data_IF_330685325746
#
_entry.id   IF_330685325746
#
_cell.length_a   1.000
_cell.length_b   1.000
_cell.length_c   1.000
_cell.angle_alpha   90.00
_cell.angle_beta   90.00
_cell.angle_gamma   90.00
#
_symmetry.space_group_name_H-M   'P 1'
#
loop_
_entity.id
_entity.type
_entity.pdbx_description
1 polymer ?
#
# COMPACT_ATOMS: atom_id res chain seq x y z
N UNK A 1 -32.05 -16.96 -89.37
CA UNK A 1 -30.84 -15.94 -88.79
C UNK A 1 -30.97 -16.68 -86.77
N UNK A 2 -29.82 -17.12 -86.57
CA UNK A 2 -29.81 -17.49 -84.90
C UNK A 2 -29.99 -16.32 -84.14
N UNK A 3 -29.78 -16.55 -82.94
CA UNK A 3 -29.67 -15.42 -81.83
C UNK A 3 -28.46 -15.10 -81.75
N UNK A 4 -28.05 -13.63 -81.05
CA UNK A 4 -26.45 -13.16 -80.81
C UNK A 4 -26.03 -13.98 -79.69
N UNK A 5 -24.65 -14.10 -80.03
CA UNK A 5 -23.88 -15.12 -78.81
C UNK A 5 -24.08 -13.96 -77.37
N UNK A 6 -23.72 -14.36 -76.01
CA UNK A 6 -23.11 -13.06 -75.40
C UNK A 6 -21.75 -12.21 -75.65
N UNK A 7 -21.78 -11.31 -75.26
CA UNK A 7 -20.92 -10.48 -75.71
C UNK A 7 -19.84 -10.93 -74.94
N UNK A 8 -18.51 -10.81 -75.85
CA UNK A 8 -17.06 -11.00 -75.57
C UNK A 8 -16.76 -10.17 -74.51
N UNK A 9 -17.21 -9.22 -74.02
CA UNK A 9 -16.65 -8.89 -72.62
C UNK A 9 -18.13 -8.73 -71.75
N UNK A 10 -17.71 -7.79 -70.16
CA UNK A 10 -18.69 -8.04 -69.52
C UNK A 10 -19.27 -6.78 -69.23
N UNK A 11 -18.39 -5.60 -69.59
CA UNK A 11 -18.43 -4.34 -69.90
C UNK A 11 -17.49 -3.53 -70.85
N UNK A 12 -18.32 -2.41 -71.51
CA UNK A 12 -17.68 -1.05 -72.50
C UNK A 12 -17.55 -1.67 -73.75
N UNK A 13 -17.14 -1.63 -74.97
CA UNK A 13 -17.28 -2.15 -76.29
C UNK A 13 -16.68 -3.44 -76.39
N UNK A 14 -17.46 -4.80 -77.10
CA UNK A 14 -17.36 -5.78 -77.07
C UNK A 14 -17.98 -6.69 -78.22
N UNK A 15 -18.07 -7.43 -78.68
CA UNK A 15 -18.29 -8.46 -80.20
C UNK A 15 -19.31 -9.48 -79.74
N UNK A 16 -20.13 -9.57 -80.38
CA UNK A 16 -21.44 -10.36 -80.29
C UNK A 16 -21.22 -11.44 -81.65
N UNK A 17 -21.38 -12.75 -81.44
CA UNK A 17 -21.78 -13.30 -82.68
C UNK A 17 -23.18 -14.05 -83.25
N UNK A 18 -23.52 -14.50 -84.48
CA UNK A 18 -24.64 -14.72 -84.33
C UNK A 18 -24.18 -16.01 -85.73
N UNK A 19 -25.02 -17.04 -85.73
CA UNK A 19 -24.98 -18.40 -86.66
C UNK A 19 -26.05 -17.56 -87.67
N UNK A 20 -25.62 -18.02 -88.86
CA UNK A 20 -26.45 -17.77 -90.08
C UNK A 20 -26.78 -19.15 -91.03
N UNK A 21 -27.26 -19.60 -91.25
CA UNK A 21 -27.56 -20.74 -91.58
C UNK A 21 -28.61 -20.57 -93.43
N UNK A 22 -27.73 -21.71 -94.09
CA UNK A 22 -28.57 -21.52 -95.43
C UNK A 22 -29.43 -22.69 -95.33
N UNK A 23 -30.85 -21.69 -95.72
CA UNK A 23 -31.89 -23.22 -95.90
C UNK A 23 -32.74 -23.17 -97.26
N UNK A 24 -32.48 -24.03 -98.06
CA UNK A 24 -32.91 -24.61 -99.38
C UNK A 24 -34.94 -24.77 -99.37
N UNK A 25 -35.83 -24.28 -99.86
CA UNK A 25 -36.69 -24.63 -99.49
C UNK A 25 -37.16 -25.69 -100.55
N UNK A 26 -37.66 -26.85 -100.21
CA UNK A 26 -37.71 -28.44 -101.03
C UNK A 26 -38.74 -28.78 -101.67
N UNK A 27 -40.25 -28.28 -100.69
CA UNK A 27 -41.63 -28.89 -101.15
C UNK A 27 -42.06 -27.54 -99.77
N UNK A 28 -43.43 -26.79 -100.50
CA UNK A 28 -44.21 -26.33 -99.79
C UNK A 28 -45.25 -26.78 -99.59
N UNK A 29 -45.79 -26.66 -98.79
CA UNK A 29 -47.42 -27.95 -98.42
C UNK A 29 -48.38 -26.99 -98.44
N UNK A 30 -49.34 -27.37 -99.50
CA UNK A 30 -50.73 -26.38 -99.15
C UNK A 30 -51.39 -25.76 -97.93
N UNK A 31 -50.97 -26.19 -96.87
CA UNK A 31 -50.92 -25.89 -95.65
C UNK A 31 -50.32 -24.35 -95.21
N UNK A 32 -49.70 -24.14 -96.12
CA UNK A 32 -48.52 -22.80 -96.35
C UNK A 32 -46.97 -22.96 -95.12
N UNK A 33 -46.74 -24.43 -95.17
CA UNK A 33 -45.87 -25.11 -94.01
C UNK A 33 -44.92 -25.49 -94.92
N UNK A 34 -43.47 -25.30 -95.04
CA UNK A 34 -42.42 -24.81 -95.71
C UNK A 34 -41.48 -26.18 -95.28
N UNK A 35 -41.16 -26.92 -96.07
CA UNK A 35 -39.93 -28.38 -95.63
C UNK A 35 -38.42 -27.48 -96.58
N UNK A 36 -37.90 -27.57 -95.68
CA UNK A 36 -36.60 -26.78 -95.83
C UNK A 36 -34.93 -27.75 -95.74
N UNK A 37 -34.49 -27.80 -96.67
CA UNK A 37 -33.40 -28.59 -95.82
C UNK A 37 -32.12 -27.57 -96.03
N UNK A 38 -30.86 -27.60 -94.67
CA UNK A 38 -29.92 -26.58 -94.61
C UNK A 38 -28.68 -27.09 -95.89
N UNK A 39 -28.46 -26.32 -96.62
CA UNK A 39 -27.06 -25.93 -97.64
C UNK A 39 -26.01 -25.30 -96.98
N UNK A 40 -24.77 -25.60 -98.02
CA UNK A 40 -23.15 -25.34 -97.67
C UNK A 40 -23.69 -23.11 -97.96
N UNK A 41 -22.83 -23.08 -97.44
CA UNK A 41 -23.07 -21.45 -96.87
C UNK A 41 -22.50 -20.49 -98.32
N UNK A 42 -21.95 -21.31 -99.38
CA UNK A 42 -21.67 -21.18 -100.56
C UNK A 42 -22.71 -21.03 -102.03
N UNK A 43 -23.36 -21.79 -101.64
CA UNK A 43 -25.18 -21.89 -102.00
C UNK A 43 -26.05 -20.96 -102.10
N UNK A 44 -25.24 -19.88 -100.61
CA UNK A 44 -26.77 -18.74 -100.76
C UNK A 44 -26.28 -17.86 -101.87
N UNK A 45 -27.72 -17.10 -102.26
CA UNK A 45 -27.74 -16.25 -103.52
C UNK A 45 -26.99 -14.78 -102.51
N UNK A 46 -25.87 -14.35 -103.14
CA UNK A 46 -24.93 -13.08 -102.74
C UNK A 46 -26.37 -11.62 -102.67
N UNK A 47 -26.94 -11.83 -101.97
CA UNK A 47 -27.66 -10.70 -101.36
C UNK A 47 -27.76 -10.77 -100.11
N UNK A 48 -26.68 -9.24 -99.87
CA UNK A 48 -26.28 -9.09 -98.54
C UNK A 48 -25.70 -9.68 -97.56
N UNK A 49 -24.25 -9.44 -97.37
CA UNK A 49 -23.75 -10.16 -96.62
C UNK A 49 -24.65 -9.91 -95.00
N UNK A 50 -24.73 -10.70 -94.68
CA UNK A 50 -25.56 -10.63 -93.28
C UNK A 50 -24.72 -10.49 -92.24
N UNK A 51 -24.85 -9.66 -91.22
CA UNK A 51 -24.11 -9.37 -90.43
C UNK A 51 -23.59 -10.31 -89.23
N UNK A 52 -22.49 -11.02 -89.53
CA UNK A 52 -22.04 -12.26 -88.56
C UNK A 52 -21.78 -11.98 -87.20
N UNK A 53 -21.19 -10.71 -87.37
CA UNK A 53 -20.26 -10.03 -86.07
C UNK A 53 -20.31 -8.91 -86.28
N UNK A 54 -21.35 -8.42 -84.57
CA UNK A 54 -22.24 -7.08 -84.35
C UNK A 54 -20.94 -6.88 -83.12
N UNK A 55 -20.54 -5.34 -82.79
CA UNK A 55 -20.72 -4.77 -81.86
C UNK A 55 -21.69 -4.51 -80.77
N UNK A 56 -21.45 -4.77 -79.95
CA UNK A 56 -22.15 -4.86 -78.57
C UNK A 56 -20.99 -3.94 -77.38
N UNK A 57 -22.20 -2.93 -77.45
CA UNK A 57 -21.67 -1.74 -76.35
C UNK A 57 -22.99 -1.84 -74.67
N UNK A 58 -21.86 -2.45 -74.02
CA UNK A 58 -22.68 -2.87 -72.85
C UNK A 58 -22.18 -1.66 -71.87
N UNK A 59 -22.66 -1.67 -70.50
CA UNK A 59 -22.19 -0.64 -69.71
C UNK A 59 -20.59 -0.26 -69.56
N UNK A 60 -20.64 0.95 -69.19
CA UNK A 60 -18.75 1.62 -68.92
C UNK A 60 -18.89 0.69 -68.13
N UNK A 61 -17.25 0.06 -68.35
CA UNK A 61 -16.65 -0.40 -67.27
C UNK A 61 -16.50 0.87 -65.98
N UNK A 62 -16.76 0.19 -64.65
CA UNK A 62 -15.92 0.76 -63.56
C UNK A 62 -14.55 0.91 -63.30
N UNK A 63 -13.87 1.73 -62.80
CA UNK A 63 -12.48 1.73 -62.59
C UNK A 63 -12.39 1.98 -60.99
N UNK A 64 -11.12 1.71 -60.61
CA UNK A 64 -10.28 2.77 -59.50
C UNK A 64 -9.46 3.68 -59.56
N UNK A 65 -10.43 4.36 -58.46
CA UNK A 65 -10.24 5.85 -58.50
C UNK A 65 -9.31 5.84 -56.89
N UNK A 66 -7.87 6.98 -57.21
CA UNK A 66 -7.26 7.29 -56.11
C UNK A 66 -8.39 8.32 -55.29
N UNK A 67 -8.95 8.26 -53.71
CA UNK A 67 -9.35 9.29 -53.67
C UNK A 67 -9.05 10.35 -52.37
N UNK A 68 -7.64 9.76 -52.01
CA UNK A 68 -6.78 10.70 -51.03
C UNK A 68 -5.14 10.34 -51.74
N UNK A 69 -4.54 11.20 -51.40
CA UNK A 69 -3.27 11.30 -51.25
C UNK A 69 -2.60 10.27 -50.27
N UNK A 70 -0.74 9.66 -50.33
CA UNK A 70 -0.97 9.18 -49.36
C UNK A 70 -1.06 9.86 -47.55
N UNK A 71 -1.40 9.44 -46.67
CA UNK A 71 -1.66 9.69 -45.13
C UNK A 71 0.05 9.80 -44.90
N UNK A 72 -0.02 10.53 -43.81
CA UNK A 72 1.55 11.07 -43.21
C UNK A 72 1.82 9.15 -42.95
N UNK A 73 3.18 8.96 -42.62
CA UNK A 73 3.60 7.84 -42.12
C UNK A 73 2.89 6.88 -40.76
N UNK A 74 2.43 5.95 -40.39
CA UNK A 74 2.28 5.77 -39.33
C UNK A 74 3.13 6.02 -38.17
N UNK A 75 4.57 6.14 -38.54
CA UNK A 75 5.59 6.65 -37.17
C UNK A 75 6.11 7.80 -37.66
N UNK A 76 6.93 9.02 -36.65
CA UNK A 76 7.69 9.62 -37.34
C UNK A 76 9.15 9.86 -37.54
N UNK A 77 9.49 8.70 -37.49
CA UNK A 77 10.75 8.23 -37.29
C UNK A 77 10.78 6.31 -37.87
N UNK A 78 11.88 5.99 -38.24
CA UNK A 78 11.60 4.51 -38.52
C UNK A 78 11.10 3.87 -39.70
N UNK A 79 10.98 3.15 -39.80
CA UNK A 79 10.09 1.95 -40.78
C UNK A 79 8.41 2.16 -40.32
N UNK A 80 7.78 2.74 -40.89
CA UNK A 80 6.16 1.94 -40.84
C UNK A 80 5.92 2.33 -42.00
N UNK A 81 4.45 2.75 -42.11
CA UNK A 81 3.30 2.67 -43.21
C UNK A 81 2.55 3.21 -43.29
N UNK A 82 2.36 4.30 -44.65
CA UNK A 82 1.19 5.01 -45.01
C UNK A 82 0.28 4.04 -45.56
N UNK A 83 -1.21 4.92 -45.41
CA UNK A 83 -2.15 4.51 -46.15
C UNK A 83 -3.39 5.34 -47.48
N UNK A 84 -3.37 5.54 -48.25
CA UNK A 84 -4.07 5.65 -49.22
C UNK A 84 -5.67 5.23 -49.40
N UNK A 85 -6.49 6.09 -49.41
CA UNK A 85 -7.93 5.58 -49.81
C UNK A 85 -8.26 5.72 -51.36
N UNK A 86 -8.49 4.42 -51.92
CA UNK A 86 -8.58 4.02 -53.32
C UNK A 86 -10.55 3.03 -53.25
N UNK A 87 -11.21 3.51 -54.54
CA UNK A 87 -12.35 3.00 -54.78
C UNK A 87 -12.92 3.18 -55.34
N UNK A 88 -13.74 1.74 -55.85
CA UNK A 88 -14.18 1.54 -57.07
C UNK A 88 -15.19 2.02 -58.13
N UNK A 89 -14.92 3.23 -58.76
CA UNK A 89 -15.97 4.29 -59.30
C UNK A 89 -16.66 4.06 -60.23
N UNK A 90 -17.87 4.11 -60.55
CA UNK A 90 -19.12 3.77 -61.67
C UNK A 90 -18.43 4.85 -62.82
N UNK A 91 -19.23 4.83 -64.40
CA UNK A 91 -18.73 5.67 -65.62
C UNK A 91 -19.77 7.45 -65.17
N UNK A 92 -20.39 7.21 -63.91
CA UNK A 92 -21.04 8.35 -63.20
C UNK A 92 -20.43 9.32 -62.43
N UNK A 93 -19.31 8.31 -61.93
CA UNK A 93 -18.12 8.80 -60.78
C UNK A 93 -18.89 8.25 -59.37
N UNK A 94 -19.93 7.85 -59.20
CA UNK A 94 -20.87 7.02 -57.99
C UNK A 94 -19.57 5.93 -57.65
N UNK A 95 -19.52 5.47 -55.82
CA UNK A 95 -18.77 4.62 -55.56
C UNK A 95 -19.86 3.03 -55.77
N UNK A 96 -19.33 2.25 -56.02
CA UNK A 96 -19.82 1.34 -55.85
C UNK A 96 -18.93 -0.05 -55.69
N UNK A 97 -19.27 -1.17 -55.18
CA UNK A 97 -18.36 -2.30 -54.77
C UNK A 97 -17.33 -2.65 -55.59
N UNK A 98 -16.22 -3.13 -54.64
CA UNK A 98 -15.03 -3.42 -55.14
C UNK A 98 -15.28 -4.39 -56.07
N UNK A 99 -16.12 -5.06 -56.65
CA UNK A 99 -16.12 -6.43 -57.09
C UNK A 99 -16.41 -6.34 -58.70
N UNK A 100 -16.71 -5.19 -58.42
CA UNK A 100 -17.36 -4.80 -60.28
C UNK A 100 -16.21 -3.76 -61.15
N UNK A 101 -14.89 -3.84 -60.20
CA UNK A 101 -13.99 -3.37 -60.60
C UNK A 101 -12.91 -4.59 -60.75
N UNK A 102 -11.93 -4.05 -61.84
CA UNK A 102 -10.79 -5.23 -61.42
C UNK A 102 -9.80 -5.70 -60.57
N UNK A 103 -9.88 -6.40 -59.33
CA UNK A 103 -8.90 -6.65 -58.65
C UNK A 103 -7.63 -6.72 -58.78
N UNK A 104 -7.36 -7.40 -60.33
CA UNK A 104 -5.67 -7.26 -60.66
C UNK A 104 -5.21 -6.02 -60.76
N UNK A 105 -6.33 -4.75 -61.11
CA UNK A 105 -5.51 -3.67 -61.38
C UNK A 105 -6.09 -2.45 -59.92
N UNK A 106 -6.57 -3.05 -58.86
CA UNK A 106 -6.21 -2.62 -57.52
C UNK A 106 -4.93 -1.93 -57.47
N UNK A 107 -4.97 -0.62 -57.38
CA UNK A 107 -4.04 0.00 -57.16
C UNK A 107 -3.81 -0.37 -55.29
N UNK A 108 -2.40 -0.33 -55.07
CA UNK A 108 -1.67 -0.55 -53.36
C UNK A 108 -3.07 0.43 -52.63
N UNK A 109 -3.07 0.27 -51.78
CA UNK A 109 -3.56 0.94 -50.28
C UNK A 109 -2.74 1.49 -49.68
N UNK A 110 -1.51 0.25 -49.09
CA UNK A 110 -0.46 0.71 -47.93
C UNK A 110 0.94 0.87 -48.78
N UNK A 111 1.55 1.32 -48.37
CA UNK A 111 2.92 1.52 -48.67
C UNK A 111 3.83 1.50 -47.23
N UNK A 112 5.18 1.17 -47.23
CA UNK A 112 5.99 1.48 -46.59
C UNK A 112 6.64 2.90 -47.21
N UNK A 113 6.48 3.90 -45.52
CA UNK A 113 7.45 4.50 -45.23
C UNK A 113 8.53 4.35 -44.47
N UNK A 114 10.45 4.97 -44.81
CA UNK A 114 11.32 5.16 -43.85
C UNK A 114 11.51 6.65 -43.72
N UNK A 115 11.17 6.93 -42.59
CA UNK A 115 11.54 8.49 -41.86
C UNK A 115 13.03 8.37 -40.93
N UNK A 116 13.72 7.84 -41.30
CA UNK A 116 14.92 7.91 -41.25
C UNK A 116 15.59 6.93 -39.51
N UNK A 117 16.25 7.42 -39.28
CA UNK A 117 16.62 6.42 -37.97
C UNK A 117 15.80 7.39 -36.69
N UNK A 118 15.15 6.59 -35.92
CA UNK A 118 14.82 6.93 -34.38
C UNK A 118 16.08 6.68 -33.54
N UNK A 119 16.22 8.48 -33.65
CA UNK A 119 16.86 9.17 -32.14
C UNK A 119 16.58 8.50 -31.00
N UNK A 120 17.61 7.95 -30.06
CA UNK A 120 17.11 7.71 -28.70
C UNK A 120 18.23 8.77 -28.43
N UNK A 121 17.57 9.41 -26.97
CA UNK A 121 17.85 10.57 -26.33
C UNK A 121 18.02 10.78 -24.77
N UNK A 122 19.19 11.08 -24.41
CA UNK A 122 18.87 11.29 -22.90
C UNK A 122 17.79 12.74 -22.20
N UNK A 123 17.32 11.49 -21.49
CA UNK A 123 16.20 13.20 -20.94
C UNK A 123 16.75 13.16 -19.53
N UNK A 124 16.31 14.50 -19.27
CA UNK A 124 16.73 14.65 -17.56
C UNK A 124 15.50 15.13 -16.61
N UNK A 125 15.23 15.24 -15.34
CA UNK A 125 14.17 15.48 -14.87
C UNK A 125 14.76 16.98 -14.37
N UNK A 126 14.39 18.19 -14.10
CA UNK A 126 14.40 19.22 -13.50
C UNK A 126 16.10 18.69 -11.78
N UNK A 127 16.59 19.44 -11.31
CA UNK A 127 17.41 19.49 -10.41
C UNK A 127 16.58 19.25 -9.09
N UNK A 128 16.63 18.47 -8.27
CA UNK A 128 16.81 18.97 -6.47
C UNK A 128 16.36 20.26 -5.96
N UNK A 129 15.23 20.55 -5.70
CA UNK A 129 15.16 22.42 -5.37
C UNK A 129 15.94 22.33 -4.20
N UNK A 130 16.24 21.31 -3.11
CA UNK A 130 17.06 21.67 -1.64
C UNK A 130 18.48 21.11 -2.39
N UNK A 131 19.61 21.66 -1.59
CA UNK A 131 20.37 20.91 -1.78
C UNK A 131 20.42 19.56 -0.67
N UNK A 132 21.20 18.66 -0.55
CA UNK A 132 21.31 17.37 0.93
C UNK A 132 21.36 17.79 1.65
N UNK A 133 22.23 19.02 1.92
CA UNK A 133 22.46 19.18 3.29
C UNK A 133 22.01 20.90 3.66
N UNK A 134 21.46 21.14 4.52
CA UNK A 134 20.40 22.84 5.05
C UNK A 134 21.78 23.82 4.84
N UNK A 135 23.07 23.28 5.15
CA UNK A 135 24.13 24.36 5.02
C UNK A 135 25.53 23.66 4.56
N UNK A 136 26.43 24.09 4.04
CA UNK A 136 27.49 23.40 4.02
C UNK A 136 27.75 23.37 2.23
N UNK A 137 28.59 22.03 2.00
CA UNK A 137 28.93 21.11 0.73
C UNK A 137 27.94 20.23 0.69
N UNK A 138 27.26 19.95 -0.37
CA UNK A 138 26.06 19.02 -0.11
C UNK A 138 25.93 18.59 -2.13
N UNK A 139 24.94 17.95 -2.33
CA UNK A 139 24.78 17.25 -3.60
C UNK A 139 23.18 17.63 -3.65
N UNK A 140 22.55 18.41 -4.99
CA UNK A 140 21.65 18.37 -5.63
C UNK A 140 21.49 17.17 -6.43
N UNK A 141 19.98 16.42 -6.57
CA UNK A 141 19.81 15.05 -7.50
C UNK A 141 18.55 15.44 -8.62
N UNK A 142 19.22 14.53 -9.36
CA UNK A 142 18.12 14.63 -10.69
C UNK A 142 18.27 13.15 -11.26
N UNK A 143 17.35 13.16 -12.24
CA UNK A 143 16.87 11.41 -12.49
C UNK A 143 16.98 11.72 -13.97
N UNK A 144 17.73 10.54 -14.64
CA UNK A 144 18.15 10.33 -15.73
C UNK A 144 17.50 9.36 -16.51
N UNK A 145 16.68 9.55 -18.10
CA UNK A 145 15.94 8.47 -18.67
C UNK A 145 16.54 8.76 -19.90
N UNK A 146 16.94 7.16 -20.56
CA UNK A 146 16.39 7.04 -21.61
C UNK A 146 15.37 6.35 -22.90
N UNK A 147 15.40 7.42 -23.43
CA UNK A 147 13.67 7.59 -24.07
C UNK A 147 14.00 7.59 -25.82
N UNK A 148 13.24 6.67 -26.62
CA UNK A 148 12.99 6.77 -27.93
C UNK A 148 12.05 7.86 -28.26
N UNK A 149 12.48 8.49 -29.36
CA UNK A 149 11.49 10.03 -29.60
C UNK A 149 10.21 8.87 -29.74
N UNK A 150 8.80 9.22 -29.50
CA UNK A 150 7.27 8.44 -29.48
C UNK A 150 7.08 7.53 -28.52
N UNK A 151 6.19 7.67 -27.85
CA UNK A 151 5.16 6.70 -27.28
C UNK A 151 5.61 5.07 -26.56
N UNK A 152 6.49 5.13 -26.50
CA UNK A 152 6.95 4.23 -25.41
C UNK A 152 8.03 4.78 -24.29
N UNK A 153 6.97 4.94 -23.29
CA UNK A 153 7.61 4.92 -21.55
C UNK A 153 8.39 4.16 -20.93
N UNK A 154 8.90 3.06 -21.48
CA UNK A 154 9.46 2.22 -21.41
C UNK A 154 11.15 1.87 -21.53
N UNK A 155 11.83 2.69 -19.70
CA UNK A 155 13.16 2.80 -19.78
C UNK A 155 13.98 2.10 -20.32
N UNK A 156 14.95 2.29 -21.31
CA UNK A 156 15.76 1.57 -22.44
C UNK A 156 17.03 1.49 -21.64
N UNK A 157 18.05 0.32 -21.58
CA UNK A 157 19.25 0.66 -21.24
C UNK A 157 20.18 0.94 -21.67
N UNK A 158 20.26 1.38 -22.67
CA UNK A 158 21.48 2.65 -23.37
C UNK A 158 20.72 3.51 -24.37
N UNK A 159 20.93 4.29 -24.52
CA UNK A 159 21.18 5.55 -25.39
C UNK A 159 22.64 5.93 -25.74
N UNK A 160 22.47 6.60 -26.80
CA UNK A 160 24.11 6.88 -27.90
C UNK A 160 24.44 8.22 -26.93
N UNK A 161 25.57 8.14 -26.41
CA UNK A 161 25.79 9.53 -25.80
C UNK A 161 26.29 9.37 -24.30
N UNK A 162 27.07 9.96 -23.87
CA UNK A 162 27.35 10.15 -22.56
C UNK A 162 26.09 10.35 -21.21
N UNK A 163 25.98 9.21 -20.60
CA UNK A 163 24.76 9.63 -19.69
C UNK A 163 25.17 10.80 -18.93
N UNK A 164 24.30 11.53 -18.92
CA UNK A 164 23.93 13.15 -18.07
C UNK A 164 24.13 12.50 -16.46
N UNK A 165 24.93 13.50 -15.31
CA UNK A 165 25.26 12.87 -14.19
C UNK A 165 24.21 13.53 -13.41
N UNK A 166 23.96 12.61 -12.58
CA UNK A 166 22.73 12.34 -11.46
C UNK A 166 22.82 13.44 -10.19
N UNK A 167 24.09 13.30 -10.41
CA UNK A 167 24.30 14.39 -8.93
C UNK A 167 25.49 15.68 -9.10
N UNK A 168 25.00 16.66 -8.52
CA UNK A 168 25.72 18.20 -8.70
C UNK A 168 26.47 18.54 -6.96
N UNK A 169 26.99 18.91 -7.26
CA UNK A 169 27.66 19.66 -6.31
C UNK A 169 26.97 20.81 -5.76
N UNK A 170 26.38 21.14 -4.67
CA UNK A 170 26.04 22.35 -4.03
C UNK A 170 26.60 23.00 -3.26
N UNK A 171 26.64 24.30 -2.90
CA UNK A 171 27.17 24.69 -1.79
C UNK A 171 25.88 25.72 -0.72
N UNK A 172 25.42 25.39 0.18
CA UNK A 172 23.95 25.74 0.78
C UNK A 172 24.51 27.23 1.31
N UNK A 173 25.94 27.84 1.98
CA UNK A 173 26.33 28.21 2.16
C UNK A 173 27.07 27.83 3.59
N UNK A 174 27.82 29.03 4.72
CA UNK A 174 28.35 28.81 5.73
C UNK A 174 27.26 28.34 6.69
N UNK A 175 27.79 26.70 7.61
CA UNK A 175 27.07 26.31 8.27
C UNK A 175 27.44 27.27 9.80
N UNK A 176 26.01 27.98 10.11
CA UNK A 176 26.41 28.40 11.69
C UNK A 176 25.87 27.52 12.60
N UNK A 177 27.20 27.97 13.25
CA UNK A 177 27.50 26.85 14.47
C UNK A 177 26.19 27.23 14.99
N UNK A 178 25.20 26.67 15.50
CA UNK A 178 23.94 26.37 16.50
C UNK A 178 23.93 25.59 17.38
N UNK A 179 23.51 26.10 18.51
CA UNK A 179 23.44 24.98 19.88
C UNK A 179 21.85 25.12 19.86
N UNK A 180 21.52 24.01 19.79
CA UNK A 180 19.64 23.69 19.68
C UNK A 180 19.39 22.84 20.89
N UNK A 181 18.14 22.65 21.17
CA UNK A 181 17.55 21.43 21.99
C UNK A 181 16.71 20.17 21.03
N UNK A 182 17.68 19.60 20.90
CA UNK A 182 17.30 18.40 20.29
C UNK A 182 15.77 17.52 21.50
N UNK A 183 14.55 17.26 20.44
CA UNK A 183 13.64 16.79 21.06
C UNK A 183 12.93 15.44 20.41
N UNK A 184 13.28 14.53 21.83
CA UNK A 184 12.81 13.30 21.04
C UNK A 184 11.41 12.90 21.17
N UNK A 185 10.78 11.81 20.59
CA UNK A 185 9.55 11.08 20.73
C UNK A 185 9.08 11.51 22.18
N UNK A 186 7.64 11.22 21.96
CA UNK A 186 7.06 10.68 23.20
C UNK A 186 6.94 9.51 23.56
N UNK A 187 7.31 9.07 24.90
CA UNK A 187 7.25 7.65 25.30
C UNK A 187 6.21 7.33 25.18
N UNK A 188 5.87 6.02 25.59
CA UNK A 188 4.50 5.68 26.16
C UNK A 188 3.67 6.35 27.41
N UNK A 189 2.38 6.20 27.36
CA UNK A 189 1.39 6.98 28.68
C UNK A 189 1.78 6.21 29.81
N UNK A 190 2.21 7.20 30.92
CA UNK A 190 2.68 6.08 31.86
C UNK A 190 1.33 5.22 32.82
N UNK A 191 0.07 5.30 32.36
CA UNK A 191 -0.97 4.46 32.82
C UNK A 191 -1.63 3.81 31.37
N UNK A 192 -2.06 2.22 31.45
CA UNK A 192 -2.64 1.38 30.37
C UNK A 192 -3.81 1.98 29.75
N UNK A 193 -4.97 2.97 30.40
CA UNK A 193 -5.96 3.04 30.36
C UNK A 193 -6.06 4.71 31.28
N UNK A 194 -7.41 5.00 30.84
CA UNK A 194 -7.61 6.43 31.57
C UNK A 194 -6.59 7.57 31.40
N UNK A 195 -6.36 8.64 32.60
CA UNK A 195 -5.55 9.68 31.95
C UNK A 195 -4.21 9.20 32.52
N UNK A 196 -3.17 9.40 32.14
CA UNK A 196 -1.44 9.76 32.23
C UNK A 196 -0.73 10.42 32.11
N UNK A 197 0.18 10.56 31.94
CA UNK A 197 1.18 11.45 31.88
C UNK A 197 2.41 10.63 30.79
N UNK A 198 2.53 10.96 29.91
CA UNK A 198 3.62 11.16 28.80
C UNK A 198 4.98 11.72 28.65
N UNK A 199 6.20 11.21 28.97
CA UNK A 199 7.43 11.91 28.78
C UNK A 199 8.50 11.98 27.54
N UNK A 200 9.41 12.69 27.16
CA UNK A 200 10.28 12.17 26.32
C UNK A 200 12.09 13.22 26.97
N UNK A 201 12.47 12.21 26.19
CA UNK A 201 13.95 12.81 26.53
C UNK A 201 14.56 14.27 25.52
N UNK A 202 14.76 14.71 26.25
CA UNK A 202 15.56 16.30 25.38
C UNK A 202 17.38 16.16 25.54
N UNK A 203 17.64 16.85 24.70
CA UNK A 203 19.38 16.59 24.44
C UNK A 203 19.57 17.94 23.83
N UNK A 204 20.92 18.88 24.55
CA UNK A 204 21.87 19.76 23.87
C UNK A 204 21.92 19.30 22.72
N UNK A 205 22.31 19.59 21.58
CA UNK A 205 23.31 19.51 20.20
C UNK A 205 23.88 20.53 19.93
N UNK A 206 25.09 20.80 19.70
CA UNK A 206 25.76 21.55 18.61
C UNK A 206 26.08 20.58 17.22
N UNK A 207 25.47 21.78 16.17
CA UNK A 207 25.57 21.84 15.31
C UNK A 207 26.66 22.40 14.21
N UNK A 208 27.55 21.36 14.30
CA UNK A 208 28.86 21.75 13.57
C UNK A 208 29.30 21.65 12.03
N UNK A 209 28.81 22.80 10.97
CA UNK A 209 29.21 21.99 9.53
C UNK A 209 27.75 20.83 9.09
N UNK A 210 26.87 20.43 9.56
CA UNK A 210 25.78 19.71 9.55
C UNK A 210 26.21 17.89 10.99
N UNK A 211 26.92 18.32 11.23
CA UNK A 211 27.35 17.01 12.36
C UNK A 211 26.87 17.49 13.75
N UNK A 212 25.69 16.56 13.75
CA UNK A 212 25.37 16.82 15.01
C UNK A 212 25.81 16.25 16.37
N UNK A 213 26.15 16.93 17.59
CA UNK A 213 26.74 16.10 18.57
C UNK A 213 26.03 16.81 19.70
N UNK A 214 25.81 15.21 20.31
CA UNK A 214 25.48 15.49 21.78
C UNK A 214 26.38 16.21 22.89
N UNK A 215 25.88 17.37 22.92
CA UNK A 215 26.87 18.56 24.23
C UNK A 215 26.36 18.54 25.44
N UNK A 216 27.01 19.06 26.42
CA UNK A 216 26.59 18.62 27.58
C UNK A 216 25.14 20.02 28.04
N UNK A 217 24.36 19.62 28.78
CA UNK A 217 23.44 20.16 28.87
C UNK A 217 23.15 21.34 29.42
N UNK A 218 24.16 22.14 30.19
CA UNK A 218 24.28 23.63 30.35
C UNK A 218 24.67 24.38 29.38
N UNK A 219 25.24 23.62 27.88
CA UNK A 219 26.00 24.42 26.86
C UNK A 219 23.93 25.25 26.16
N UNK A 220 23.20 24.24 26.30
CA UNK A 220 21.72 25.40 25.90
C UNK A 220 20.92 25.64 26.80
N UNK A 221 21.58 26.14 28.09
CA UNK A 221 20.83 26.50 29.29
C UNK A 221 20.31 28.76 28.68
N UNK A 222 21.07 28.59 27.95
CA UNK A 222 20.44 29.73 27.46
C UNK A 222 19.34 29.62 27.04
N UNK A 223 18.54 28.53 26.26
CA UNK A 223 17.67 28.68 25.22
C UNK A 223 17.01 28.08 25.95
N UNK A 224 15.01 28.31 25.78
CA UNK A 224 14.11 27.53 26.33
C UNK A 224 13.93 26.62 26.45
N UNK A 225 13.85 25.94 27.69
CA UNK A 225 13.98 24.46 28.08
C UNK A 225 12.97 23.68 27.16
N UNK A 226 12.77 22.72 26.29
CA UNK A 226 11.27 21.99 25.92
C UNK A 226 10.68 21.18 26.77
N UNK A 227 9.23 21.48 26.87
CA UNK A 227 8.48 20.26 27.87
C UNK A 227 9.15 19.23 27.69
N UNK A 228 9.09 18.16 28.61
CA UNK A 228 9.45 17.02 29.03
C UNK A 228 8.21 15.81 29.36
N UNK A 229 7.19 16.36 29.86
CA UNK A 229 5.92 15.91 30.39
C UNK A 229 4.86 16.70 29.47
N UNK A 230 3.57 15.59 29.71
CA UNK A 230 2.34 16.49 29.11
C UNK A 230 1.43 15.11 29.26
N UNK A 231 0.14 15.56 29.97
CA UNK A 231 -0.95 14.85 30.20
C UNK A 231 -1.24 13.60 28.68
N UNK A 232 -1.42 12.32 29.17
CA UNK A 232 -1.83 11.84 27.89
C UNK A 232 -3.58 10.84 28.14
N UNK A 233 -4.59 11.11 27.43
CA UNK A 233 -5.92 10.52 27.91
C UNK A 233 -5.84 8.78 26.94
N UNK A 234 -5.86 7.84 27.31
CA UNK A 234 -6.64 6.97 26.72
C UNK A 234 -8.04 5.97 27.06
N UNK A 235 -8.29 5.17 26.39
CA UNK A 235 -9.38 4.53 26.76
C UNK A 235 -10.00 4.54 28.40
N UNK A 236 -11.15 4.74 28.56
CA UNK A 236 -11.49 4.33 29.95
C UNK A 236 -11.41 2.96 30.12
N UNK A 237 -10.71 2.78 31.63
CA UNK A 237 -9.84 1.53 32.34
C UNK A 237 -11.54 0.22 32.47
N UNK A 238 -12.50 1.10 32.42
CA UNK A 238 -13.80 0.13 32.23
C UNK A 238 -13.92 -0.34 34.01
N UNK A 239 -14.20 -1.71 34.05
CA UNK A 239 -14.35 -2.50 35.21
C UNK A 239 -13.14 -3.28 35.66
N UNK A 240 -12.49 -3.19 37.14
CA UNK A 240 -11.45 -4.28 37.50
C UNK A 240 -11.06 -4.06 38.85
N UNK A 241 -10.68 -5.22 39.31
CA UNK A 241 -10.25 -5.51 40.72
C UNK A 241 -9.17 -4.70 41.34
N UNK A 242 -9.74 -3.99 42.13
CA UNK A 242 -8.83 -2.85 42.88
C UNK A 242 -8.58 -3.82 44.42
N UNK A 243 -7.62 -4.02 45.08
CA UNK A 243 -7.08 -4.68 46.08
C UNK A 243 -6.70 -3.80 47.41
N UNK A 244 -6.98 -3.61 48.46
CA UNK A 244 -6.06 -3.29 49.36
C UNK A 244 -4.60 -3.28 49.60
N UNK A 245 -3.88 -2.78 50.44
CA UNK A 245 -2.81 -3.10 50.88
C UNK A 245 -3.08 -4.63 52.04
N UNK A 246 -2.23 -5.23 51.91
CA UNK A 246 -2.75 -6.44 53.23
C UNK A 246 -2.00 -5.67 54.58
N UNK A 247 -3.21 -6.49 55.58
CA UNK A 247 -3.06 -6.31 56.47
C UNK A 247 -1.50 -6.40 57.49
N UNK A 248 -1.52 -5.95 58.92
CA UNK A 248 -0.65 -6.98 59.51
C UNK A 248 -0.73 -8.15 59.78
N UNK A 249 -0.15 -9.44 60.19
CA UNK A 249 0.32 -10.36 60.30
C UNK A 249 -0.69 -10.51 61.53
N UNK A 250 -1.12 -11.46 62.14
CA UNK A 250 -2.07 -11.69 62.89
C UNK A 250 -1.79 -12.15 64.04
N UNK A 251 -0.06 -13.32 63.71
CA UNK A 251 0.46 -13.24 64.33
C UNK A 251 1.77 -12.87 64.22
N UNK A 252 2.95 -12.33 64.84
CA UNK A 252 4.33 -12.09 64.38
C UNK A 252 5.36 -13.58 64.15
N UNK A 253 4.71 -14.74 64.66
CA UNK A 253 5.74 -15.99 64.61
C UNK A 253 4.26 -17.37 64.72
N UNK A 254 5.14 -18.62 64.50
CA UNK A 254 3.85 -19.77 64.28
C UNK A 254 2.63 -19.46 63.20
N UNK A 255 3.28 -19.24 61.91
CA UNK A 255 2.50 -18.96 60.66
C UNK A 255 1.13 -18.76 61.17
N UNK A 256 1.52 -17.08 61.07
CA UNK A 256 -0.34 -16.52 61.17
C UNK A 256 -0.63 -15.97 59.57
N UNK A 257 -1.97 -15.50 59.66
CA UNK A 257 -2.80 -14.91 58.31
C UNK A 257 -2.47 -13.50 58.00
N UNK A 258 -2.53 -12.99 56.85
CA UNK A 258 -3.03 -11.25 56.81
C UNK A 258 -4.15 -11.49 55.55
N UNK A 259 -4.64 -10.62 55.65
CA UNK A 259 -6.23 -10.10 54.72
C UNK A 259 -6.11 -9.21 53.80
N UNK A 260 -6.17 -9.28 52.84
CA UNK A 260 -6.63 -8.18 52.20
C UNK A 260 -8.06 -8.25 52.02
N UNK A 261 -8.54 -6.68 51.09
CA UNK A 261 -9.89 -6.79 50.75
C UNK A 261 -10.23 -6.25 48.89
N UNK A 262 -10.20 -7.52 47.98
CA UNK A 262 -10.58 -6.93 46.79
C UNK A 262 -12.03 -6.30 46.53
N UNK A 263 -12.33 -5.81 46.26
CA UNK A 263 -13.70 -4.50 45.27
C UNK A 263 -13.49 -4.51 43.59
N UNK A 264 -14.47 -4.60 43.12
CA UNK A 264 -14.63 -4.46 41.51
C UNK A 264 -15.30 -3.32 41.45
N UNK A 265 -14.48 -2.37 40.89
CA UNK A 265 -14.79 -0.91 40.65
C UNK A 265 -14.71 -0.08 38.96
N UNK A 266 -15.95 0.47 38.85
CA UNK A 266 -15.54 0.92 37.97
C UNK A 266 -14.68 2.33 37.71
N UNK A 267 -14.46 2.92 36.34
CA UNK A 267 -13.26 4.27 36.41
C UNK A 267 -13.62 5.51 37.40
N UNK A 268 -15.07 5.52 38.28
CA UNK A 268 -15.03 6.47 38.99
C UNK A 268 -15.67 6.13 40.15
N UNK A 269 -14.51 4.88 40.60
CA UNK A 269 -14.49 4.56 41.83
C UNK A 269 -16.00 4.12 42.41
N UNK A 270 -16.87 3.39 41.23
CA UNK A 270 -18.26 3.36 41.97
C UNK A 270 -18.42 1.43 41.90
N UNK A 271 -19.13 1.12 43.09
CA UNK A 271 -19.15 -0.24 43.24
C UNK A 271 -19.67 -0.84 41.85
N UNK A 272 -19.08 -2.14 41.12
CA UNK A 272 -19.67 -3.02 39.95
C UNK A 272 -19.24 -4.27 40.02
N UNK A 273 -20.53 -5.24 39.38
CA UNK A 273 -20.34 -6.65 39.73
C UNK A 273 -20.12 -7.38 38.34
N UNK A 274 -19.13 -6.29 37.87
CA UNK A 274 -19.18 -6.61 35.77
C UNK A 274 -17.54 -7.14 35.96
N UNK A 275 -16.56 -7.50 36.79
CA UNK A 275 -15.60 -8.06 37.14
C UNK A 275 -15.86 -9.67 36.93
N UNK A 276 -14.72 -10.06 36.14
CA UNK A 276 -14.55 -11.79 35.86
C UNK A 276 -14.61 -12.48 37.37
N UNK A 277 -15.52 -12.93 37.89
CA UNK A 277 -15.08 -13.92 39.21
C UNK A 277 -13.93 -14.68 39.56
N UNK A 278 -13.76 -15.24 38.12
CA UNK A 278 -12.66 -15.87 37.82
C UNK A 278 -11.08 -15.43 38.21
N UNK A 279 -11.30 -14.00 38.11
CA UNK A 279 -9.85 -12.78 38.46
C UNK A 279 -10.04 -12.13 39.93
N UNK A 280 -11.02 -13.35 40.51
CA UNK A 280 -10.95 -12.34 42.13
C UNK A 280 -9.34 -12.57 42.43
N UNK A 281 -8.83 -11.37 43.13
CA UNK A 281 -7.47 -11.40 44.19
C UNK A 281 -7.74 -11.95 45.15
N UNK A 282 -6.71 -13.18 45.94
CA UNK A 282 -7.13 -13.69 47.04
C UNK A 282 -7.10 -12.95 48.44
N UNK A 283 -7.60 -12.60 48.91
CA UNK A 283 -8.11 -12.26 50.33
C UNK A 283 -7.72 -12.97 51.39
N UNK A 284 -6.59 -13.63 51.59
CA UNK A 284 -6.06 -14.30 52.80
C UNK A 284 -4.74 -14.77 52.67
N UNK A 285 -3.91 -14.53 53.08
CA UNK A 285 -1.99 -15.26 52.63
C UNK A 285 -1.58 -15.77 54.20
N UNK A 286 -0.81 -16.66 53.98
CA UNK A 286 -0.32 -17.08 55.22
C UNK A 286 1.36 -16.06 55.13
N UNK A 287 1.51 -16.19 56.41
CA UNK A 287 2.23 -14.79 57.12
C UNK A 287 3.31 -15.43 57.95
N UNK A 288 4.82 -14.84 58.17
CA UNK A 288 5.26 -15.33 59.60
C UNK A 288 5.67 -16.80 59.76
N UNK A 289 6.06 -17.75 59.24
CA UNK A 289 5.87 -19.07 58.83
C UNK A 289 6.99 -19.80 60.05
N UNK A 290 8.13 -18.63 60.96
CA UNK A 290 8.87 -18.65 61.43
C UNK A 290 8.69 -19.40 62.66
N UNK A 291 9.07 -20.06 63.85
CA UNK A 291 8.41 -20.71 64.83
C UNK A 291 8.86 -19.24 65.87
N UNK A 292 7.99 -19.14 67.13
CA UNK A 292 8.62 -18.03 68.25
C UNK A 292 9.66 -18.55 68.92
N UNK A 293 10.90 -18.16 68.76
CA UNK A 293 11.61 -18.33 69.95
C UNK A 293 10.92 -16.95 71.15
N UNK A 294 11.28 -18.20 72.57
CA UNK A 294 10.59 -17.08 73.91
C UNK A 294 12.61 -16.54 73.96
N UNK A 295 12.14 -15.09 73.67
CA UNK A 295 13.36 -14.29 74.21
C UNK A 295 13.32 -14.32 75.87
N UNK A 296 13.95 -15.18 76.16
CA UNK A 296 15.09 -15.39 77.89
C UNK A 296 15.87 -14.37 77.46
N UNK A 297 15.51 -13.49 78.20
CA UNK A 297 16.44 -12.32 78.13
C UNK A 297 17.73 -12.42 79.23
N UNK A 298 18.84 -12.79 78.45
CA UNK A 298 19.84 -13.62 79.39
C UNK A 298 20.42 -12.92 80.62
N UNK A 299 19.96 -11.65 80.89
CA UNK A 299 20.07 -10.44 81.69
C UNK A 299 19.40 -10.74 83.14
N UNK A 300 18.29 -11.28 83.22
CA UNK A 300 17.00 -11.09 84.21
C UNK A 300 17.17 -12.68 84.94
N UNK A 301 18.86 -12.41 86.04
CA UNK A 301 18.95 -13.29 87.44
C UNK A 301 18.68 -12.92 88.68
N UNK A 302 18.59 -13.66 89.42
CA UNK A 302 17.78 -13.28 90.64
C UNK A 302 19.16 -12.99 91.75
N UNK A 303 19.18 -11.86 92.17
CA UNK A 303 19.91 -11.27 93.04
C UNK A 303 20.58 -12.18 94.29
N UNK A 304 19.23 -12.70 94.92
CA UNK A 304 19.19 -13.30 96.56
C UNK A 304 18.45 -14.94 95.90
N UNK A 305 19.52 -15.70 96.85
CA UNK A 305 18.85 -17.04 96.84
C UNK A 305 17.28 -17.34 97.33
N UNK A 306 16.92 -16.87 98.14
CA UNK A 306 15.60 -16.69 98.35
C UNK A 306 14.71 -16.21 97.99
N UNK A 307 14.45 -15.68 96.63
CA UNK A 307 13.58 -15.32 96.05
C UNK A 307 12.50 -15.94 95.60
N UNK A 308 12.43 -17.08 95.82
CA UNK A 308 11.77 -17.74 96.22
C UNK A 308 10.33 -17.47 97.39
N UNK A 309 10.87 -16.72 98.24
CA UNK A 309 10.31 -16.74 99.18
C UNK A 309 9.47 -15.24 99.34
N UNK A 310 10.01 -14.16 98.20
CA UNK A 310 9.30 -12.59 98.00
C UNK A 310 8.32 -13.26 96.67
N UNK A 311 8.24 -14.25 95.89
CA UNK A 311 7.42 -14.98 94.49
C UNK A 311 6.19 -15.39 96.11
N UNK A 312 6.49 -16.30 96.91
CA UNK A 312 5.62 -17.10 97.85
C UNK A 312 4.58 -16.18 98.77
N UNK A 313 5.72 -14.77 99.36
CA UNK A 313 4.91 -13.75 100.05
C UNK A 313 3.84 -12.39 99.24
N UNK A 314 4.21 -13.24 97.55
CA UNK A 314 3.43 -12.29 96.87
C UNK A 314 3.94 -10.75 96.45
N UNK A 315 5.09 -10.65 96.61
CA UNK A 315 6.10 -8.87 97.38
C UNK A 315 6.34 -8.57 95.93
N UNK A 316 6.38 -9.32 94.63
CA UNK A 316 6.81 -9.09 93.55
C UNK A 316 6.02 -7.89 93.10
N UNK A 317 5.04 -7.55 93.43
CA UNK A 317 4.45 -6.07 92.95
C UNK A 317 4.76 -5.07 93.10
N UNK A 318 5.84 -4.84 94.21
CA UNK A 318 6.75 -3.54 94.76
C UNK A 318 8.12 -3.89 93.93
N UNK A 319 8.18 -2.35 93.41
CA UNK A 319 9.51 -2.33 92.37
C UNK A 319 10.67 -2.60 92.77
N UNK A 320 10.71 -2.81 94.09
CA UNK A 320 12.36 -3.17 94.50
C UNK A 320 12.33 -4.50 94.50
N UNK A 321 11.45 -5.80 94.74
CA UNK A 321 11.79 -7.42 94.51
C UNK A 321 11.64 -7.52 93.28
N UNK A 322 10.62 -6.56 92.37
CA UNK A 322 10.29 -7.20 91.14
C UNK A 322 11.64 -6.88 90.10
N UNK A 323 12.65 -5.83 91.03
CA UNK A 323 14.10 -5.90 90.30
C UNK A 323 15.09 -6.95 90.83
N UNK A 324 15.30 -7.15 92.09
CA UNK A 324 16.24 -7.90 92.89
C UNK A 324 15.76 -9.61 92.38
N UNK A 325 14.57 -9.65 92.55
CA UNK A 325 14.28 -11.00 92.12
C UNK A 325 13.53 -11.00 90.92
N UNK A 326 14.53 -10.92 89.97
CA UNK A 326 13.33 -10.65 88.57
C UNK A 326 13.09 -11.84 87.80
N UNK A 327 14.52 -12.82 87.82
CA UNK A 327 13.93 -14.38 87.50
C UNK A 327 12.79 -14.68 88.08
N UNK A 328 12.90 -14.85 89.26
CA UNK A 328 11.86 -15.76 89.95
C UNK A 328 10.00 -14.65 89.62
N UNK A 329 10.15 -13.49 90.21
CA UNK A 329 9.16 -13.33 90.06
C UNK A 329 8.70 -13.05 88.51
N UNK A 330 9.81 -13.40 87.45
CA UNK A 330 9.27 -12.98 86.34
C UNK A 330 8.35 -14.42 85.14
N UNK A 331 8.83 -15.16 86.41
CA UNK A 331 8.82 -16.76 85.93
C UNK A 331 6.90 -16.95 86.55
N UNK A 332 6.58 -16.24 88.01
CA UNK A 332 5.26 -16.26 88.80
C UNK A 332 4.67 -15.44 87.94
N UNK A 333 4.71 -14.48 87.24
CA UNK A 333 3.35 -13.46 86.59
C UNK A 333 3.20 -14.09 85.27
N UNK A 334 3.58 -15.55 84.61
CA UNK A 334 3.14 -16.25 84.20
C UNK A 334 1.99 -17.39 84.09
N UNK A 335 2.11 -17.92 85.29
CA UNK A 335 1.01 -18.78 86.37
C UNK A 335 -0.39 -18.27 86.60
N UNK A 336 -0.28 -17.01 87.54
CA UNK A 336 -1.57 -15.84 87.48
C UNK A 336 -1.50 -14.53 87.04
N UNK A 337 -1.83 -14.33 85.14
CA UNK A 337 -2.08 -12.71 85.38
C UNK A 337 -2.77 -11.83 85.88
N UNK A 338 -2.15 -10.49 86.37
CA UNK A 338 -3.18 -10.27 87.19
C UNK A 338 -3.58 -8.81 86.16
N UNK A 339 -4.76 -9.19 86.05
CA UNK A 339 -6.19 -8.49 85.30
C UNK A 339 -6.08 -6.97 85.85
N UNK A 340 -5.28 -5.99 85.09
CA UNK A 340 -5.80 -4.63 85.21
C UNK A 340 -5.01 -3.99 83.90
N UNK A 341 -6.37 -3.90 82.45
CA UNK A 341 -6.25 -3.18 81.27
C UNK A 341 -6.27 -1.78 81.80
N UNK A 342 -4.78 -0.87 81.04
CA UNK A 342 -5.56 0.49 80.96
C UNK A 342 -5.09 0.62 79.65
N UNK A 343 -6.73 0.45 78.62
CA UNK A 343 -6.81 1.04 77.53
C UNK A 343 -6.39 2.35 77.32
N UNK A 344 -5.76 2.87 76.67
CA UNK A 344 -5.26 4.14 75.84
C UNK A 344 -5.49 3.94 74.39
N UNK A 345 -6.71 4.35 73.86
CA UNK A 345 -6.65 5.22 72.88
C UNK A 345 -5.86 6.10 72.33
N UNK A 346 -5.00 6.19 71.09
CA UNK A 346 -4.81 7.36 70.25
C UNK A 346 -5.34 7.93 69.36
N UNK A 347 -6.19 8.86 69.11
CA UNK A 347 -6.78 9.73 67.74
C UNK A 347 -5.79 9.64 66.81
#
# INVERSE_FOLDING_TARGET
MGEWSECSRRCGPGTQHRQVICRQVTHVHANGTETSVTVAQELCGTSDRLVTKSTCQLKICSQWEIRSEWSSCSVPCGVGQRSREVVCVSNQGEVEEDEECNMNLRPDTLQNCDMGVCARSWFTSLWSQLCSTECGQGNQTRTTVCLMDHVTDLPLDSCEGERPAELKSCDSGPCKNSLEWYIGPWGQCSAECGNGTQSRSVACIFNDDGRMEVVDQFKCSSLSQPITAQPCRLKPCGVQWYVTEWSMCSRSCNTGYRVRVGRCLADNISPSDRCDPTLTPESREECNKHPCVAEINPSCSDQYHNCVVVVQARLCVYPYYRSVCCASCSRSNKTYPNSFQRNHIRR
#
